data_IF_835292353957
#
_entry.id   IF_835292353957
#
_cell.length_a   1.000
_cell.length_b   1.000
_cell.length_c   1.000
_cell.angle_alpha   90.00
_cell.angle_beta   90.00
_cell.angle_gamma   90.00
#
_symmetry.space_group_name_H-M   'P 1'
#
loop_
_entity.id
_entity.type
_entity.pdbx_description
1 polymer ?
#
# COMPACT_ATOMS: atom_id res chain seq x y z
N UNK A 1 1.43 19.43 -3.05
CA UNK A 1 1.20 20.66 -3.71
C UNK A 1 1.85 19.96 -5.19
N UNK A 2 0.59 21.23 -5.90
CA UNK A 2 0.80 20.83 -7.45
C UNK A 2 1.74 22.01 -8.18
N UNK A 3 2.65 21.67 -8.59
CA UNK A 3 3.42 22.68 -9.56
C UNK A 3 3.77 22.42 -11.06
N UNK A 4 3.99 23.25 -11.67
CA UNK A 4 4.43 23.12 -13.33
C UNK A 4 5.70 23.16 -13.69
N UNK A 5 6.62 22.23 -13.72
CA UNK A 5 7.78 22.05 -14.33
C UNK A 5 8.55 22.92 -15.51
N UNK A 6 8.92 23.93 -15.45
CA UNK A 6 9.42 25.23 -16.71
C UNK A 6 10.56 24.25 -17.17
N UNK A 7 11.04 23.20 -17.37
CA UNK A 7 12.21 22.87 -18.56
C UNK A 7 11.29 21.83 -18.95
N UNK A 8 10.67 20.63 -18.24
CA UNK A 8 9.74 19.43 -19.38
C UNK A 8 8.38 20.17 -19.58
N UNK A 9 7.92 20.87 -19.32
CA UNK A 9 6.47 21.84 -19.31
C UNK A 9 5.53 21.16 -19.16
N UNK A 10 5.30 20.18 -17.75
CA UNK A 10 4.38 19.32 -17.80
C UNK A 10 3.88 19.61 -16.28
N UNK A 11 2.78 19.22 -15.38
CA UNK A 11 2.18 19.28 -13.78
C UNK A 11 3.41 18.17 -13.05
N UNK A 12 3.62 18.83 -12.49
CA UNK A 12 4.22 17.66 -11.08
C UNK A 12 4.12 18.03 -9.86
N UNK A 13 3.45 16.79 -8.91
CA UNK A 13 3.22 17.16 -7.36
C UNK A 13 4.87 16.78 -6.41
N UNK A 14 4.72 18.11 -6.08
CA UNK A 14 5.30 18.28 -4.94
C UNK A 14 5.47 18.12 -3.86
N UNK A 15 5.27 17.19 -2.98
CA UNK A 15 5.68 16.29 -1.21
C UNK A 15 6.48 17.11 -0.47
N UNK A 16 6.48 17.69 0.21
CA UNK A 16 7.63 18.27 1.34
C UNK A 16 7.24 17.62 2.46
N UNK A 17 8.89 17.61 3.02
CA UNK A 17 9.09 16.75 3.85
C UNK A 17 9.90 17.54 4.92
N UNK A 18 9.01 17.68 6.25
CA UNK A 18 9.86 18.49 7.37
C UNK A 18 10.50 17.25 8.50
N UNK A 19 11.87 17.54 8.73
CA UNK A 19 12.70 17.11 9.69
C UNK A 19 12.15 17.49 11.19
N UNK A 20 12.06 16.66 12.25
CA UNK A 20 11.51 17.33 13.44
C UNK A 20 13.27 18.19 14.23
N UNK A 21 13.03 19.60 14.01
CA UNK A 21 13.65 20.52 14.73
C UNK A 21 14.87 20.09 15.94
N UNK A 22 13.82 19.25 16.56
CA UNK A 22 14.34 18.71 17.75
C UNK A 22 15.49 17.59 17.91
N UNK A 23 15.50 17.01 17.04
CA UNK A 23 16.12 15.74 16.78
C UNK A 23 17.87 16.51 16.45
N UNK A 24 18.62 15.71 17.13
CA UNK A 24 20.31 15.87 17.12
C UNK A 24 20.88 15.96 15.23
N UNK A 25 21.60 16.55 15.12
CA UNK A 25 21.98 16.21 13.53
C UNK A 25 22.87 14.93 13.01
N UNK A 26 23.14 14.09 14.05
CA UNK A 26 23.05 12.87 13.47
C UNK A 26 21.97 12.14 13.26
N UNK A 27 21.06 12.51 13.85
CA UNK A 27 19.74 11.78 13.90
C UNK A 27 19.17 11.78 12.37
N UNK A 28 19.02 13.71 12.07
CA UNK A 28 18.73 13.93 11.20
C UNK A 28 19.19 13.79 9.65
N UNK A 29 20.70 13.21 9.76
CA UNK A 29 21.46 13.20 8.80
C UNK A 29 21.20 11.35 8.55
N UNK A 30 20.85 10.47 9.44
CA UNK A 30 21.05 9.43 9.33
C UNK A 30 19.28 9.07 8.66
N UNK A 31 18.24 9.77 9.57
CA UNK A 31 17.04 10.50 8.45
C UNK A 31 16.81 10.76 7.16
N UNK A 32 17.44 11.52 6.40
CA UNK A 32 17.87 12.05 5.57
C UNK A 32 18.65 10.85 4.08
N UNK A 33 19.55 10.07 4.65
CA UNK A 33 20.49 8.86 4.25
C UNK A 33 19.24 7.93 4.41
N UNK A 34 18.72 7.27 4.94
CA UNK A 34 17.64 6.08 4.71
C UNK A 34 16.86 6.96 3.58
N UNK A 35 15.64 7.78 3.96
CA UNK A 35 14.85 8.73 2.87
C UNK A 35 15.41 8.40 1.65
N UNK A 36 16.87 9.20 1.58
CA UNK A 36 17.16 8.88 0.08
C UNK A 36 17.27 7.98 -0.29
N UNK A 37 17.91 7.00 0.18
CA UNK A 37 17.85 5.24 -0.18
C UNK A 37 16.44 4.70 -0.44
N UNK A 38 15.35 4.68 0.02
CA UNK A 38 14.34 4.68 -0.43
C UNK A 38 13.22 5.30 -1.75
N UNK A 39 13.89 6.40 -1.71
CA UNK A 39 13.89 7.31 -3.09
C UNK A 39 14.37 7.36 -3.95
N UNK A 40 15.78 6.72 -4.01
CA UNK A 40 16.39 6.21 -5.11
C UNK A 40 15.91 5.12 -5.88
N UNK A 41 15.74 4.05 -4.69
CA UNK A 41 15.21 2.93 -5.72
C UNK A 41 13.06 3.31 -5.91
N UNK A 42 12.85 4.23 -5.77
CA UNK A 42 11.03 4.26 -6.09
C UNK A 42 11.58 5.57 -7.63
N UNK A 43 12.78 6.28 -7.60
CA UNK A 43 13.04 6.41 -8.92
C UNK A 43 13.71 5.82 -9.70
N UNK A 44 13.95 4.63 -9.51
CA UNK A 44 14.38 3.22 -10.64
C UNK A 44 12.51 2.62 -10.57
N UNK A 45 11.57 2.97 -10.62
CA UNK A 45 10.26 2.42 -10.54
C UNK A 45 9.64 3.16 -12.00
N UNK A 46 9.58 2.03 -12.73
CA UNK A 46 8.51 2.96 -14.12
C UNK A 46 7.42 1.99 -14.46
N UNK A 47 6.06 2.22 -14.21
CA UNK A 47 5.21 1.47 -14.35
C UNK A 47 3.87 1.92 -14.08
N UNK A 48 3.22 1.42 -15.10
CA UNK A 48 1.78 2.32 -15.27
C UNK A 48 1.01 2.41 -13.95
N UNK A 49 0.69 1.58 -13.26
CA UNK A 49 0.24 1.48 -11.90
C UNK A 49 0.87 1.79 -10.95
N UNK A 50 2.14 2.63 -11.03
CA UNK A 50 3.03 3.50 -10.28
C UNK A 50 3.47 4.49 -9.96
N UNK A 51 3.26 5.54 -9.54
CA UNK A 51 3.20 6.90 -9.59
C UNK A 51 5.01 7.08 -9.31
N UNK A 52 5.49 7.70 -10.74
CA UNK A 52 7.05 7.91 -10.86
C UNK A 52 7.36 9.09 -10.21
N UNK A 53 8.39 9.10 -9.15
CA UNK A 53 9.14 9.48 -9.09
C UNK A 53 10.59 10.12 -10.01
N UNK A 54 10.50 11.55 -10.05
CA UNK A 54 11.06 12.10 -10.57
C UNK A 54 12.18 12.43 -10.21
N UNK A 55 11.96 13.58 -9.31
CA UNK A 55 13.40 13.85 -8.38
C UNK A 55 13.27 14.07 -7.07
N UNK A 56 14.28 14.27 -6.45
CA UNK A 56 14.50 14.84 -5.07
C UNK A 56 15.44 15.81 -4.76
N UNK A 57 15.37 17.04 -3.95
CA UNK A 57 16.14 18.01 -3.54
C UNK A 57 15.85 18.59 -1.92
N UNK A 58 16.96 18.78 -1.43
CA UNK A 58 17.10 19.57 -0.39
C UNK A 58 16.51 20.89 -0.36
N UNK A 59 15.74 21.06 0.37
CA UNK A 59 15.28 22.78 0.59
C UNK A 59 15.81 23.19 1.60
N UNK A 60 16.35 23.33 2.47
CA UNK A 60 16.43 23.47 3.67
C UNK A 60 17.21 22.40 4.56
N UNK A 61 17.78 22.28 6.00
CA UNK A 61 18.14 21.83 6.72
C UNK A 61 17.45 21.25 7.62
N UNK A 62 15.91 21.29 7.76
CA UNK A 62 15.19 20.53 8.13
C UNK A 62 14.08 20.49 6.69
N UNK A 63 13.87 20.74 5.91
CA UNK A 63 12.76 20.10 4.62
C UNK A 63 13.54 19.79 3.57
N UNK A 64 13.26 18.50 2.80
CA UNK A 64 13.69 18.28 1.84
C UNK A 64 12.33 18.41 0.64
N UNK A 65 12.47 17.91 -0.65
CA UNK A 65 11.43 17.51 -1.23
C UNK A 65 11.49 16.48 -2.78
N UNK A 66 9.88 15.78 -2.80
CA UNK A 66 10.03 15.01 -3.48
C UNK A 66 9.19 14.83 -4.63
N UNK A 67 9.60 15.01 -5.97
CA UNK A 67 8.82 15.62 -7.45
C UNK A 67 8.30 14.77 -7.86
N UNK A 68 6.94 14.50 -7.48
CA UNK A 68 6.16 12.97 -8.34
C UNK A 68 4.98 12.85 -9.52
N UNK A 69 5.31 12.08 -10.31
CA UNK A 69 3.92 12.79 -10.88
C UNK A 69 2.43 13.02 -10.90
N UNK A 70 2.38 14.19 -11.30
CA UNK A 70 0.97 14.53 -10.84
C UNK A 70 -0.42 13.49 -11.44
N UNK A 71 -0.66 13.62 -10.23
CA UNK A 71 -2.21 12.37 -10.72
C UNK A 71 -3.39 13.85 -10.22
N UNK A 72 -3.99 13.77 -11.21
CA UNK A 72 -4.95 14.95 -11.17
C UNK A 72 -6.25 14.32 -11.03
N UNK A 73 -6.24 13.02 -10.63
CA UNK A 73 -8.13 12.63 -9.75
C UNK A 73 -7.33 12.43 -8.78
N UNK A 74 -8.62 12.29 -7.52
CA UNK A 74 -8.41 11.78 -6.53
C UNK A 74 -7.82 10.91 -5.57
N UNK A 75 -7.37 10.32 -4.69
CA UNK A 75 -7.16 9.42 -3.96
C UNK A 75 -8.58 8.87 -3.70
N UNK A 76 -8.17 7.02 -4.06
CA UNK A 76 -9.48 6.13 -3.89
C UNK A 76 -9.87 6.37 -2.03
N UNK A 77 -9.14 7.31 -0.91
CA UNK A 77 -9.67 7.44 0.15
C UNK A 77 -10.73 8.26 -0.09
N UNK A 78 -10.67 9.52 -0.58
CA UNK A 78 -11.66 10.63 -1.32
C UNK A 78 -12.72 10.40 -2.28
N UNK A 79 -12.60 9.29 -2.74
CA UNK A 79 -13.52 8.83 -3.39
C UNK A 79 -14.25 7.93 -2.65
N UNK A 80 -14.32 7.17 -1.51
CA UNK A 80 -14.92 6.33 -0.55
C UNK A 80 -15.87 6.98 0.10
N UNK A 81 -14.73 8.21 0.61
CA UNK A 81 -15.97 9.00 1.19
C UNK A 81 -17.41 9.73 0.62
N UNK A 82 -17.12 9.82 -0.81
CA UNK A 82 -17.97 10.57 -1.58
C UNK A 82 -19.10 9.30 -2.47
N UNK A 83 -18.57 8.54 -2.43
CA UNK A 83 -19.17 7.70 -2.41
C UNK A 83 -18.80 6.05 -2.14
N UNK A 84 -19.06 5.38 -0.60
CA UNK A 84 -18.89 4.45 -0.01
C UNK A 84 -18.86 3.10 -0.19
N UNK A 85 -20.06 2.97 -1.50
CA UNK A 85 -19.59 1.53 -1.86
C UNK A 85 -19.71 1.82 -3.73
N UNK A 86 -18.24 1.38 -3.97
CA UNK A 86 -18.34 0.88 -5.90
C UNK A 86 -19.14 -0.42 -6.01
N UNK A 87 -19.63 0.10 -7.35
CA UNK A 87 -20.09 -1.22 -8.34
C UNK A 87 -18.83 -2.33 -8.50
N UNK A 88 -18.73 -3.77 -8.14
CA UNK A 88 -18.17 -4.13 -7.86
C UNK A 88 -17.37 -4.78 -9.12
N UNK A 89 -17.99 -3.98 -10.88
CA UNK A 89 -16.88 -3.66 -11.41
C UNK A 89 -15.97 -2.70 -11.72
N UNK A 90 -16.27 -1.90 -11.13
CA UNK A 90 -15.45 -0.64 -10.91
C UNK A 90 -14.43 -0.75 -9.45
N UNK A 91 -14.50 -1.74 -8.19
CA UNK A 91 -13.75 -2.26 -7.82
C UNK A 91 -12.82 -3.25 -8.12
N UNK A 92 -13.46 -4.30 -9.49
CA UNK A 92 -12.25 -4.80 -9.85
C UNK A 92 -11.30 -4.26 -10.19
N UNK A 93 -12.11 -3.44 -11.39
CA UNK A 93 -10.77 -2.51 -12.51
C UNK A 93 -9.82 -1.84 -11.20
N UNK A 94 -9.74 -1.11 -10.35
CA UNK A 94 -9.19 -0.73 -9.37
C UNK A 94 -8.23 -1.99 -8.67
N UNK A 95 -8.68 -3.11 -8.25
CA UNK A 95 -7.98 -3.97 -7.61
C UNK A 95 -6.90 -4.80 -8.58
N UNK A 96 -7.59 -4.52 -9.84
CA UNK A 96 -6.33 -5.44 -10.65
C UNK A 96 -5.05 -4.65 -11.24
N UNK A 97 -6.26 -3.04 -11.41
CA UNK A 97 -4.40 -2.40 -11.51
C UNK A 97 -3.54 -2.13 -10.15
N UNK A 98 -3.92 -2.48 -8.91
CA UNK A 98 -3.07 -2.51 -7.59
C UNK A 98 -2.20 -3.74 -7.99
N UNK A 99 -2.68 -4.77 -8.22
CA UNK A 99 -1.90 -6.02 -8.22
C UNK A 99 -1.17 -5.78 -9.25
N UNK A 100 -1.43 -5.41 -10.58
CA UNK A 100 -0.53 -5.15 -11.37
C UNK A 100 0.64 -4.30 -11.14
N UNK A 101 0.47 -3.22 -10.06
CA UNK A 101 1.75 -2.13 -9.69
C UNK A 101 2.59 -3.27 -8.41
N UNK A 102 1.38 -4.32 -7.25
CA UNK A 102 2.39 -5.34 -6.77
C UNK A 102 3.30 -6.18 -7.60
N UNK A 103 2.52 -6.56 -8.58
CA UNK A 103 3.55 -7.61 -9.41
C UNK A 103 4.84 -7.12 -9.78
N UNK A 104 4.76 -6.01 -10.53
CA UNK A 104 5.81 -5.43 -10.85
C UNK A 104 7.29 -4.86 -10.04
N UNK A 105 6.63 -4.26 -8.63
CA UNK A 105 7.46 -4.21 -6.85
C UNK A 105 7.94 -5.67 -6.65
N UNK A 106 7.09 -6.95 -7.11
CA UNK A 106 7.92 -7.91 -6.25
C UNK A 106 8.68 -8.80 -7.72
N UNK A 107 8.93 -8.27 -8.34
CA UNK A 107 9.53 -8.99 -9.74
C UNK A 107 10.82 -8.19 -10.36
N UNK A 108 11.08 -6.70 -9.52
CA UNK A 108 12.51 -6.25 -9.07
C UNK A 108 12.80 -7.60 -8.48
N UNK A 109 14.98 -7.14 -9.14
CA UNK A 109 16.00 -7.63 -8.28
C UNK A 109 15.82 -7.68 -6.97
N UNK A 110 15.93 -6.59 -6.26
CA UNK A 110 15.54 -6.27 -4.79
C UNK A 110 14.11 -6.16 -4.97
N UNK A 111 13.32 -7.29 -4.38
CA UNK A 111 11.80 -7.45 -4.06
C UNK A 111 11.25 -5.72 -3.19
N UNK A 112 10.27 -4.92 -3.19
CA UNK A 112 10.13 -4.14 -2.71
C UNK A 112 8.42 -4.29 -1.91
N UNK A 113 8.59 -4.66 -0.79
CA UNK A 113 6.62 -4.21 0.09
C UNK A 113 6.45 -3.05 0.20
N UNK A 114 5.56 -2.84 -0.30
CA UNK A 114 4.72 -1.05 0.16
C UNK A 114 5.08 -1.11 1.07
N UNK A 115 4.05 -2.10 2.05
CA UNK A 115 3.53 -1.72 3.93
C UNK A 115 2.71 -1.08 4.39
N UNK A 116 2.63 0.28 3.57
CA UNK A 116 1.97 1.11 3.81
C UNK A 116 0.36 1.09 3.06
N UNK A 117 -0.31 0.05 2.51
CA UNK A 117 -1.37 0.16 1.03
C UNK A 117 -2.62 0.07 1.68
N UNK A 118 -3.02 1.38 1.15
CA UNK A 118 -4.57 1.89 1.87
C UNK A 118 -5.54 2.98 0.57
N UNK A 119 -6.13 3.22 0.96
CA UNK A 119 -7.41 3.89 -0.08
C UNK A 119 -6.66 5.53 -0.20
N UNK A 120 -5.80 5.93 0.88
CA UNK A 120 -5.03 7.06 0.47
C UNK A 120 -4.13 7.44 -0.46
N UNK A 121 -3.10 5.85 -0.32
CA UNK A 121 -2.05 5.62 -1.22
C UNK A 121 -2.44 4.96 -2.88
N UNK A 122 -3.28 4.91 -3.29
CA UNK A 122 -3.80 4.84 -4.54
C UNK A 122 -4.54 5.71 -5.20
N UNK A 123 -3.56 6.46 -6.40
CA UNK A 123 -4.52 7.61 -6.80
C UNK A 123 -5.15 7.54 -8.64
N UNK A 124 -5.81 8.18 -8.81
CA UNK A 124 -6.45 8.10 -10.56
C UNK A 124 -5.24 9.06 -11.04
N UNK A 125 -5.09 9.27 -11.94
CA UNK A 125 -4.80 9.59 -13.36
C UNK A 125 -6.33 9.89 -14.12
N UNK A 126 -5.11 11.07 -14.75
CA UNK A 126 -6.47 11.88 -15.49
C UNK A 126 -7.76 11.02 -16.48
N UNK A 127 -7.23 9.80 -17.03
CA UNK A 127 -8.11 9.05 -17.60
C UNK A 127 -8.64 7.98 -16.73
N UNK A 128 -8.17 7.90 -15.41
CA UNK A 128 -9.12 6.86 -14.24
C UNK A 128 -8.17 5.74 -14.12
N UNK A 129 -6.86 5.87 -14.64
CA UNK A 129 -5.88 4.94 -14.54
C UNK A 129 -5.66 4.74 -12.82
N UNK A 130 -5.48 3.48 -12.01
CA UNK A 130 -5.19 3.67 -10.57
C UNK A 130 -3.19 3.34 -10.64
N UNK A 131 -2.81 4.11 -9.42
CA UNK A 131 -1.73 4.37 -9.51
C UNK A 131 -1.42 4.35 -7.99
N UNK A 132 -0.74 3.25 -7.31
CA UNK A 132 -0.11 3.37 -6.04
C UNK A 132 1.22 4.35 -5.89
N UNK A 133 1.19 4.70 -4.79
CA UNK A 133 1.99 5.52 -4.26
C UNK A 133 2.41 5.68 -2.88
N UNK A 134 3.57 6.79 -2.68
CA UNK A 134 3.84 6.64 -1.10
C UNK A 134 4.76 5.25 -0.22
N UNK A 135 5.82 5.31 -0.84
CA UNK A 135 6.62 4.66 -0.65
C UNK A 135 7.42 4.62 0.49
N UNK A 136 7.02 5.55 1.61
CA UNK A 136 8.63 5.99 2.45
C UNK A 136 7.81 5.02 3.57
N UNK A 137 7.27 4.09 4.08
CA UNK A 137 7.43 2.86 4.91
C UNK A 137 7.77 1.54 4.33
N UNK A 138 8.32 1.41 2.76
CA UNK A 138 8.40 0.24 1.94
C UNK A 138 9.66 -0.38 2.41
N UNK A 139 9.33 -1.29 1.96
CA UNK A 139 10.53 -2.27 2.39
C UNK A 139 10.93 -3.17 1.32
N UNK A 140 13.09 -3.36 1.24
CA UNK A 140 13.35 -3.64 0.41
C UNK A 140 14.03 -4.89 1.01
N UNK A 141 13.72 -6.06 0.35
CA UNK A 141 14.03 -7.51 0.88
C UNK A 141 15.39 -7.69 0.17
N UNK A 142 16.28 -7.86 0.90
CA UNK A 142 17.93 -7.94 0.09
C UNK A 142 17.95 -9.42 0.06
N UNK A 143 18.92 -9.84 -1.43
CA UNK A 143 18.67 -11.28 -2.30
C UNK A 143 19.19 -12.42 -0.74
N UNK A 144 19.81 -12.24 0.01
CA UNK A 144 20.69 -13.11 1.37
C UNK A 144 19.68 -13.27 1.77
N UNK A 145 18.39 -13.33 2.22
CA UNK A 145 17.24 -13.77 3.03
C UNK A 145 16.32 -14.59 1.97
N UNK A 146 16.37 -15.34 0.90
CA UNK A 146 15.50 -15.38 -0.11
C UNK A 146 14.21 -15.23 0.42
N UNK A 147 13.38 -16.58 -0.60
CA UNK A 147 12.14 -16.07 -0.18
C UNK A 147 10.94 -16.45 0.75
N UNK A 148 11.73 -16.01 2.08
CA UNK A 148 11.00 -16.53 3.00
C UNK A 148 10.41 -15.07 3.86
N UNK A 149 11.17 -14.10 3.72
CA UNK A 149 10.73 -12.72 3.68
C UNK A 149 11.60 -11.82 4.81
N UNK A 150 11.18 -10.66 5.74
CA UNK A 150 12.24 -9.76 6.43
C UNK A 150 11.58 -9.80 7.81
N UNK A 151 12.90 -9.34 8.83
CA UNK A 151 12.24 -8.78 9.61
C UNK A 151 11.62 -7.33 10.15
N UNK A 152 10.67 -7.23 10.78
CA UNK A 152 9.79 -6.09 10.85
C UNK A 152 11.01 -4.98 11.73
N UNK A 153 11.74 -4.09 10.81
CA UNK A 153 12.37 -2.98 11.72
C UNK A 153 11.57 -1.78 12.50
N UNK A 154 10.57 -1.53 11.93
CA UNK A 154 9.66 -0.16 12.05
C UNK A 154 8.29 -1.00 13.27
N UNK A 155 8.17 -2.18 13.61
CA UNK A 155 6.66 -2.11 14.46
C UNK A 155 6.08 -1.41 15.11
N UNK A 156 4.82 -1.08 15.02
CA UNK A 156 3.69 0.09 15.05
C UNK A 156 4.01 1.03 14.24
N UNK A 157 4.69 0.99 12.98
CA UNK A 157 4.03 1.54 11.90
C UNK A 157 3.33 1.11 10.88
N UNK A 158 2.25 2.64 9.91
CA UNK A 158 1.66 1.51 9.29
C UNK A 158 0.26 2.05 9.55
N UNK A 159 -0.59 1.86 8.52
CA UNK A 159 -2.17 2.01 8.94
C UNK A 159 -3.03 0.55 9.61
N UNK A 160 -3.20 0.57 10.54
CA UNK A 160 -3.33 -0.85 11.24
C UNK A 160 -4.32 -1.46 10.35
N UNK A 161 -5.45 -1.18 10.49
CA UNK A 161 -6.42 -1.87 9.42
C UNK A 161 -6.44 -2.30 8.26
N UNK A 162 -5.11 -2.07 7.81
CA UNK A 162 -4.40 -2.63 6.50
C UNK A 162 -3.04 -3.39 6.50
N UNK A 163 -3.03 -3.64 8.18
CA UNK A 163 -2.12 -4.96 8.17
C UNK A 163 -2.84 -5.76 8.74
N UNK A 164 -1.50 -6.91 8.28
CA UNK A 164 -1.98 -8.67 8.86
C UNK A 164 -1.50 -8.92 10.13
N UNK A 165 -2.20 -9.89 10.65
CA UNK A 165 -1.87 -10.24 12.09
C UNK A 165 -0.78 -9.99 12.58
N UNK A 166 0.29 -10.91 11.89
CA UNK A 166 1.74 -11.30 12.05
C UNK A 166 2.37 -9.86 12.22
N UNK A 167 1.84 -8.27 11.89
CA UNK A 167 2.69 -7.50 12.12
C UNK A 167 2.40 -6.90 13.66
N UNK A 168 1.61 -7.92 14.43
CA UNK A 168 0.76 -7.79 15.76
C UNK A 168 1.66 -8.20 16.54
N UNK A 169 2.33 -9.57 16.50
CA UNK A 169 3.08 -10.59 17.22
C UNK A 169 4.39 -9.68 18.00
N UNK A 170 3.75 -9.33 19.29
CA UNK A 170 4.75 -9.05 19.97
C UNK A 170 5.67 -9.95 20.80
N UNK A 171 5.44 -11.51 20.85
CA UNK A 171 5.95 -12.50 21.11
C UNK A 171 7.91 -12.65 20.24
N UNK A 172 7.93 -11.91 19.45
CA UNK A 172 8.79 -12.39 18.42
C UNK A 172 9.24 -10.77 17.71
N UNK A 173 10.10 -10.80 17.22
CA UNK A 173 10.06 -9.56 15.79
C UNK A 173 9.38 -10.40 14.83
N UNK A 174 8.40 -9.52 14.03
CA UNK A 174 7.77 -10.11 12.99
C UNK A 174 8.30 -10.43 12.25
N UNK A 175 8.31 -11.31 11.05
CA UNK A 175 8.69 -11.23 10.00
C UNK A 175 7.87 -11.77 9.23
N UNK A 176 8.02 -10.57 7.93
CA UNK A 176 7.24 -10.03 6.83
C UNK A 176 7.51 -10.65 5.93
N UNK A 177 6.92 -10.91 4.45
CA UNK A 177 6.91 -10.63 3.29
C UNK A 177 5.67 -10.13 2.31
N UNK A 178 5.93 -9.92 0.80
CA UNK A 178 5.04 -9.35 0.29
C UNK A 178 3.51 -9.99 0.35
N UNK A 179 3.05 -10.78 1.33
CA UNK A 179 1.99 -11.27 1.84
C UNK A 179 1.28 -10.25 2.85
N UNK A 180 2.20 -9.20 2.82
CA UNK A 180 1.67 -7.99 3.77
C UNK A 180 0.55 -7.23 3.07
N UNK A 181 0.90 -7.39 1.80
CA UNK A 181 0.21 -5.91 1.21
C UNK A 181 -0.96 -6.62 -0.07
N UNK A 182 -0.72 -7.84 -0.06
CA UNK A 182 -1.92 -8.82 0.02
C UNK A 182 -3.44 -9.01 0.38
N UNK A 183 -2.65 -9.03 1.82
CA UNK A 183 -3.55 -8.73 3.20
C UNK A 183 -4.23 -7.46 2.92
N UNK A 184 -3.09 -5.64 2.58
CA UNK A 184 -3.83 -4.68 2.51
C UNK A 184 -4.69 -4.49 1.40
N UNK A 185 -4.12 -5.39 0.25
CA UNK A 185 -4.81 -4.92 -0.97
C UNK A 185 -6.93 -5.96 -0.94
N UNK A 186 -6.94 -7.04 0.26
CA UNK A 186 -7.81 -7.67 0.22
C UNK A 186 -8.94 -6.85 1.41
N UNK A 187 -8.52 -5.68 2.27
CA UNK A 187 -8.64 -4.80 3.16
C UNK A 187 -9.24 -4.13 2.26
N UNK A 188 -8.77 -3.44 1.29
CA UNK A 188 -8.60 -2.29 0.14
C UNK A 188 -10.29 -2.87 -0.72
N UNK A 189 -10.41 -4.18 -0.96
CA UNK A 189 -11.22 -4.67 -1.85
C UNK A 189 -12.57 -5.04 -1.12
N UNK A 190 -12.31 -5.19 -0.03
CA UNK A 190 -13.73 -5.41 1.07
C UNK A 190 -13.72 -4.30 1.17
N UNK A 191 -13.18 -3.27 1.93
CA UNK A 191 -13.95 -1.81 1.93
C UNK A 191 -14.76 -1.19 0.55
N UNK A 192 -14.29 -1.58 -0.70
CA UNK A 192 -14.48 -0.77 -1.73
C UNK A 192 -16.30 -1.46 -2.09
N UNK A 193 -16.24 -2.63 -1.52
CA UNK A 193 -17.23 -3.26 -2.17
C UNK A 193 -18.41 -3.35 -0.59
N UNK A 194 -18.18 -3.40 0.68
CA UNK A 194 -19.07 -2.75 1.40
C UNK A 194 -19.05 -1.16 2.45
N UNK A 195 -18.32 -0.82 1.96
CA UNK A 195 -18.39 0.50 2.31
C UNK A 195 -18.04 0.74 3.85
N UNK A 196 -17.01 -0.54 4.64
CA UNK A 196 -16.68 -0.74 5.20
C UNK A 196 -15.34 -1.44 5.68
N UNK A 197 -14.20 -1.51 6.66
CA UNK A 197 -13.39 -2.52 6.61
C UNK A 197 -13.91 -3.62 7.32
N UNK A 198 -13.18 -4.71 7.00
CA UNK A 198 -14.04 -5.84 7.32
C UNK A 198 -13.09 -6.29 9.11
N UNK A 199 -12.56 -5.44 9.55
CA UNK A 199 -11.75 -5.25 10.91
C UNK A 199 -11.98 -4.29 11.40
N UNK A 200 -12.45 -4.24 12.73
CA UNK A 200 -12.14 -2.85 13.42
C UNK A 200 -12.86 -1.37 12.79
N UNK A 201 -13.71 -1.33 11.57
CA UNK A 201 -14.14 -0.02 10.78
C UNK A 201 -14.39 1.00 11.58
N UNK A 202 -14.94 1.00 12.95
CA UNK A 202 -15.01 2.36 13.86
C UNK A 202 -13.69 2.65 14.63
N UNK A 203 -12.96 1.50 14.93
CA UNK A 203 -12.09 1.66 16.14
C UNK A 203 -11.26 2.61 15.55
N UNK A 204 -10.67 3.60 16.27
CA UNK A 204 -9.28 4.23 16.63
C UNK A 204 -8.00 2.71 16.21
N UNK A 205 -6.67 3.42 15.74
CA UNK A 205 -5.38 2.11 15.73
C UNK A 205 -5.27 1.92 17.29
N UNK A 206 -5.13 2.97 18.44
CA UNK A 206 -5.17 2.73 20.21
C UNK A 206 -6.03 1.51 20.43
N UNK A 207 -7.55 1.53 19.90
CA UNK A 207 -8.57 0.37 20.32
C UNK A 207 -8.37 -0.95 19.60
N UNK A 208 -7.78 -0.43 18.89
CA UNK A 208 -7.22 -2.00 17.33
C UNK A 208 -6.15 -2.47 18.21
N UNK A 209 -5.05 -2.03 18.89
CA UNK A 209 -4.19 -2.23 19.92
C UNK A 209 -4.48 -3.24 21.22
N UNK A 210 -5.68 -2.11 21.60
CA UNK A 210 -5.85 -2.43 23.43
C UNK A 210 -6.36 -4.17 23.10
N UNK A 211 -7.83 -4.50 21.98
CA UNK A 211 -8.65 -4.89 21.72
C UNK A 211 -8.19 -6.45 21.36
N UNK A 212 -6.94 -6.54 20.78
CA UNK A 212 -6.13 -6.97 19.85
C UNK A 212 -6.70 -7.85 18.66
N UNK A 213 -7.73 -6.38 17.83
CA UNK A 213 -8.89 -6.56 16.72
C UNK A 213 -7.99 -7.63 15.74
N UNK A 214 -6.98 -7.14 14.95
CA UNK A 214 -6.45 -7.68 13.96
C UNK A 214 -5.84 -8.91 14.58
N UNK A 215 -5.27 -9.11 15.44
CA UNK A 215 -4.63 -10.40 16.00
C UNK A 215 -5.87 -11.11 16.34
N UNK A 216 -7.14 -11.10 16.64
CA UNK A 216 -8.28 -12.15 16.36
C UNK A 216 -8.87 -12.36 15.36
N UNK A 217 -8.51 -11.25 13.95
CA UNK A 217 -9.40 -11.62 13.09
C UNK A 217 -9.15 -13.13 12.12
N UNK A 218 -9.46 -13.87 12.97
CA UNK A 218 -9.53 -14.93 12.19
C UNK A 218 -10.52 -15.44 10.57
N UNK A 219 -11.47 -14.74 10.91
CA UNK A 219 -11.85 -15.10 9.76
C UNK A 219 -12.97 -13.99 9.56
N UNK A 220 -13.35 -13.28 7.60
CA UNK A 220 -13.40 -12.27 7.22
C UNK A 220 -15.29 -12.65 6.96
N UNK A 221 -15.82 -11.62 7.66
CA UNK A 221 -17.62 -11.64 7.39
C UNK A 221 -18.29 -11.31 6.15
N UNK A 222 -19.40 -11.37 5.81
CA UNK A 222 -19.68 -10.77 4.43
C UNK A 222 -21.45 -10.50 5.14
N UNK A 223 -21.53 -8.83 4.84
CA UNK A 223 -22.94 -8.75 4.41
C UNK A 223 -23.81 -8.94 3.57
N UNK A 224 -25.04 -9.65 3.72
CA UNK A 224 -25.86 -9.92 2.66
C UNK A 224 -26.68 -8.83 2.21
N UNK A 225 -26.03 -7.54 2.31
CA UNK A 225 -26.11 -6.65 1.25
C UNK A 225 -24.90 -5.87 0.97
N UNK A 226 -24.36 -4.84 -0.08
CA UNK A 226 -24.56 -5.29 -1.17
C UNK A 226 -24.85 -7.04 -1.65
N UNK A 227 -25.13 -7.34 -2.69
CA UNK A 227 -24.78 -8.70 -3.25
C UNK A 227 -23.38 -8.14 -3.99
N UNK A 228 -22.53 -9.02 -4.15
CA UNK A 228 -21.40 -9.49 -4.00
C UNK A 228 -21.25 -11.29 -4.72
N UNK A 229 -20.40 -11.20 -5.77
CA UNK A 229 -20.36 -12.43 -6.61
C UNK A 229 -19.02 -13.39 -5.27
N UNK A 230 -19.57 -14.66 -5.65
CA UNK A 230 -18.84 -15.54 -5.32
C UNK A 230 -17.31 -15.61 -5.56
N UNK A 231 -17.11 -15.33 -6.21
CA UNK A 231 -15.79 -14.88 -7.07
C UNK A 231 -15.14 -13.85 -6.71
N UNK A 232 -15.70 -12.53 -6.20
CA UNK A 232 -15.05 -11.83 -5.42
C UNK A 232 -14.60 -12.03 -3.65
N UNK A 233 -15.78 -12.67 -3.16
CA UNK A 233 -15.56 -13.01 -1.89
C UNK A 233 -14.43 -14.16 -1.79
N UNK A 234 -13.97 -14.87 -2.34
CA UNK A 234 -13.07 -15.58 -2.69
C UNK A 234 -11.76 -15.10 -2.86
N UNK A 235 -12.04 -14.36 -3.68
CA UNK A 235 -10.67 -13.46 -3.79
C UNK A 235 -9.96 -13.20 -2.42
N UNK A 236 -11.17 -11.99 -1.80
CA UNK A 236 -10.80 -11.61 -0.14
C UNK A 236 -10.80 -12.80 0.76
N UNK A 237 -11.24 -13.57 0.67
CA UNK A 237 -10.98 -14.80 1.58
C UNK A 237 -9.30 -14.97 1.62
N UNK A 238 -8.96 -15.44 0.55
CA UNK A 238 -7.16 -15.76 -0.11
C UNK A 238 -6.80 -14.27 0.30
N UNK A 239 -7.39 -13.15 0.44
CA UNK A 239 -6.05 -12.27 0.43
C UNK A 239 -6.36 -11.95 1.89
N UNK A 240 -7.23 -12.70 3.10
CA UNK A 240 -7.67 -12.36 4.47
C UNK A 240 -7.16 -13.57 4.92
N UNK A 241 -6.71 -14.56 4.34
CA UNK A 241 -5.87 -15.57 5.29
C UNK A 241 -5.17 -15.28 6.14
N UNK A 242 -5.56 -15.65 7.24
CA UNK A 242 -4.90 -15.38 8.41
C UNK A 242 -3.59 -15.90 9.15
N UNK A 243 -3.35 -17.08 8.39
CA UNK A 243 -2.10 -17.59 8.68
C UNK A 243 -0.90 -17.35 7.50
N UNK A 244 0.13 -16.39 7.86
CA UNK A 244 0.87 -16.20 7.08
C UNK A 244 1.26 -17.08 5.54
N UNK A 245 1.45 -18.19 6.21
CA UNK A 245 2.49 -19.40 5.68
C UNK A 245 1.21 -19.39 4.30
N UNK A 246 -0.54 -19.93 5.06
CA UNK A 246 -1.43 -20.42 3.70
C UNK A 246 -1.72 -19.26 3.05
N UNK A 247 -1.54 -17.92 3.48
CA UNK A 247 -1.72 -16.66 2.33
C UNK A 247 -1.10 -16.64 1.37
N UNK A 248 -1.52 -16.48 -0.14
CA UNK A 248 -1.03 -16.36 -0.99
C UNK A 248 0.30 -15.08 -1.46
N UNK A 249 1.65 -15.35 -1.99
CA UNK A 249 2.21 -13.95 -2.13
C UNK A 249 1.65 -13.36 -3.38
N UNK A 250 1.97 -12.06 -3.62
CA UNK A 250 1.61 -11.26 -4.98
C UNK A 250 2.01 -12.28 -6.32
N UNK A 251 2.78 -12.80 -6.17
CA UNK A 251 2.82 -13.32 -7.84
C UNK A 251 1.50 -14.46 -7.80
N UNK A 252 1.64 -15.45 -6.57
CA UNK A 252 0.52 -16.53 -6.44
C UNK A 252 -0.95 -15.83 -6.29
N UNK A 253 -1.04 -14.76 -5.79
CA UNK A 253 -2.46 -14.33 -5.91
C UNK A 253 -2.99 -14.10 -7.36
N UNK A 254 -2.14 -13.10 -7.76
CA UNK A 254 -2.44 -12.65 -8.93
C UNK A 254 -2.17 -13.07 -10.33
N UNK A 255 -2.32 -14.33 -10.27
CA UNK A 255 -2.87 -15.52 -10.97
C UNK A 255 -3.68 -16.36 -11.04
N UNK A 256 -4.28 -15.35 -10.06
CA UNK A 256 -6.17 -15.51 -9.79
C UNK A 256 -6.96 -15.43 -11.06
N UNK A 257 -8.12 -16.75 -11.00
CA UNK A 257 -9.41 -16.03 -12.23
C UNK A 257 -9.91 -14.37 -12.30
N UNK A 258 -10.34 -14.07 -10.92
CA UNK A 258 -10.57 -13.23 -10.74
C UNK A 258 -10.05 -12.06 -11.12
N UNK A 259 -8.79 -11.55 -10.89
CA UNK A 259 -7.65 -10.90 -11.42
C UNK A 259 -7.27 -10.69 -12.84
N UNK A 260 -7.65 -11.83 -13.59
CA UNK A 260 -7.75 -12.23 -14.97
C UNK A 260 -8.94 -11.46 -16.32
N UNK A 261 -8.66 -10.85 -16.62
CA UNK A 261 -9.49 -10.36 -17.90
C UNK A 261 -9.73 -12.22 -18.96
N UNK A 262 -9.75 -12.96 -18.19
CA UNK A 262 -10.60 -14.32 -19.38
C UNK A 262 -11.53 -13.33 -20.41
N UNK A 263 -11.03 -12.86 -21.51
CA UNK A 263 -11.91 -12.42 -22.19
C UNK A 263 -13.94 -14.07 -22.29
N UNK A 264 -14.60 -13.91 -21.79
CA UNK A 264 -15.38 -15.00 -22.16
C UNK A 264 -16.40 -14.92 -23.26
#
# INVERSE_FOLDING_TARGET
VQAFDLVEYKYVACKLHGLNAQWSEEKKQSYIRHAIREYNIHKTLVHTNIVRLWDIFEIDHNTFCTVLEYCSGKDLDAVLKATPILPEKEARIIIVQVFQGLVYLNKKAQKIIHYDLKPGNVLFDEVGVTKVTDFGLSKIVEDDVGSQGMELTSQGAGTYWYLPPECFDLSRTPFISSKVDVWSAGVMFYQMLYGRRPFGHDQTQERILREDTIINARKVEFPPKPTVSNEAKELIRRCLTYNQSERPDVLSIAQDPYLSYAKR
#
